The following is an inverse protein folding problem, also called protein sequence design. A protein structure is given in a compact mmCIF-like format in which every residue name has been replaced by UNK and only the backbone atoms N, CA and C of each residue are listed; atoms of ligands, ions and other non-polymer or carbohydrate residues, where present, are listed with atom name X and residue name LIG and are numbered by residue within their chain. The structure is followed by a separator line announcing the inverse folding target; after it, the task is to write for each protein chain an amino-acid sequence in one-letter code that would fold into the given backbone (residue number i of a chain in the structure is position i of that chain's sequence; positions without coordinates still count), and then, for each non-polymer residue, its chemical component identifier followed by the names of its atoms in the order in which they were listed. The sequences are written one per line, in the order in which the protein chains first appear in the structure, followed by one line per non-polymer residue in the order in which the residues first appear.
data_IF_614926078607
#
_entry.id   IF_614926078607
#
_cell.length_a   1.000
_cell.length_b   1.000
_cell.length_c   1.000
_cell.angle_alpha   90.00
_cell.angle_beta   90.00
_cell.angle_gamma   90.00
#
_symmetry.space_group_name_H-M   'P 1'
#
loop_
_entity.id
_entity.type
_entity.pdbx_description
1 polymer ?
#
# COMPACT_ATOMS: atom_id res chain seq x y z
N UNK A 1 -12.82 -19.31 16.40
CA UNK A 1 -11.94 -17.83 16.51
C UNK A 1 -11.36 -17.81 15.12
N UNK A 2 -10.89 -16.57 14.56
CA UNK A 2 -10.93 -15.98 13.07
C UNK A 2 -9.84 -15.14 12.86
N UNK A 3 -9.23 -15.16 11.69
CA UNK A 3 -8.49 -14.31 11.29
C UNK A 3 -9.34 -13.40 10.16
N UNK A 4 -8.36 -12.25 10.08
CA UNK A 4 -9.18 -11.29 9.21
C UNK A 4 -8.12 -10.60 7.97
N UNK A 5 -7.59 -11.19 7.03
CA UNK A 5 -6.60 -10.51 5.92
C UNK A 5 -7.39 -10.12 5.01
N UNK A 6 -6.12 -8.86 4.51
CA UNK A 6 -6.41 -7.79 3.39
C UNK A 6 -5.75 -7.86 2.47
N UNK A 7 -6.00 -7.82 1.12
CA UNK A 7 -5.24 -7.37 0.25
C UNK A 7 -5.40 -6.10 -0.50
N UNK A 8 -4.56 -4.96 0.05
CA UNK A 8 -4.32 -4.14 -1.00
C UNK A 8 -3.98 -3.63 -2.27
N UNK A 9 -4.56 -3.90 -3.01
CA UNK A 9 -4.35 -3.82 -5.05
C UNK A 9 -4.49 -2.60 -5.08
N UNK A 10 -3.97 -2.16 -6.60
CA UNK A 10 -4.41 -0.95 -6.82
C UNK A 10 -6.03 -0.82 -7.29
N UNK A 11 -6.33 -1.90 -8.08
CA UNK A 11 -7.61 -1.76 -8.28
C UNK A 11 -8.88 -2.07 -7.66
N UNK A 12 -8.70 -2.17 -6.28
CA UNK A 12 -9.65 -3.15 -5.30
C UNK A 12 -8.54 -3.29 -3.93
N UNK A 13 -9.31 -2.97 -2.77
CA UNK A 13 -9.02 -3.28 -1.09
C UNK A 13 -9.94 -4.39 -1.03
N UNK A 14 -9.33 -5.71 -0.98
CA UNK A 14 -10.40 -6.60 -0.13
C UNK A 14 -9.92 -7.33 1.31
N UNK A 15 -11.06 -7.73 1.73
CA UNK A 15 -11.01 -8.14 3.63
C UNK A 15 -11.57 -9.43 3.09
N UNK A 16 -11.35 -10.66 3.69
CA UNK A 16 -11.46 -12.10 3.97
C UNK A 16 -11.43 -12.14 5.69
N UNK A 17 -12.72 -13.02 5.78
CA UNK A 17 -12.80 -13.43 7.05
C UNK A 17 -12.79 -14.83 6.99
N UNK A 18 -11.47 -15.92 8.16
CA UNK A 18 -11.10 -16.95 7.84
C UNK A 18 -11.14 -17.76 9.11
N UNK A 19 -11.73 -19.08 8.99
CA UNK A 19 -12.23 -19.50 10.36
C UNK A 19 -10.44 -20.39 10.83
N UNK A 20 -9.61 -20.04 11.77
CA UNK A 20 -8.64 -20.31 12.47
C UNK A 20 -8.70 -22.18 12.23
N UNK A 21 -9.75 -22.81 12.78
CA UNK A 21 -9.25 -23.93 12.77
C UNK A 21 -9.35 -24.79 11.63
N UNK A 22 -10.52 -24.54 10.83
CA UNK A 22 -10.99 -25.17 9.60
C UNK A 22 -10.00 -24.91 8.05
N UNK A 23 -9.53 -23.26 8.34
CA UNK A 23 -8.72 -22.79 6.91
C UNK A 23 -9.71 -22.57 6.30
N UNK A 24 -11.10 -22.36 6.62
CA UNK A 24 -12.09 -22.16 5.31
C UNK A 24 -12.54 -20.52 5.37
N UNK A 25 -12.58 -20.26 4.70
CA UNK A 25 -12.97 -18.39 3.86
C UNK A 25 -14.24 -18.90 4.55
N UNK A 26 -15.14 -17.52 5.80
CA UNK A 26 -16.03 -17.53 5.71
C UNK A 26 -16.90 -16.67 5.02
N UNK A 27 -16.60 -15.35 4.36
CA UNK A 27 -16.59 -14.23 4.75
C UNK A 27 -15.61 -13.27 3.54
N UNK A 28 -16.39 -12.77 2.38
CA UNK A 28 -15.30 -11.72 1.79
C UNK A 28 -15.72 -10.77 1.28
N UNK A 29 -15.39 -9.45 1.19
CA UNK A 29 -15.98 -8.10 0.14
C UNK A 29 -14.83 -7.82 -0.07
N UNK A 30 -14.91 -6.72 -1.82
CA UNK A 30 -14.16 -6.02 -1.56
C UNK A 30 -14.60 -4.58 -2.30
N UNK A 31 -13.83 -3.70 -2.21
CA UNK A 31 -14.06 -1.95 -2.68
C UNK A 31 -12.87 -1.38 -3.61
N UNK A 32 -13.36 -0.50 -4.30
CA UNK A 32 -14.41 0.02 -4.53
C UNK A 32 -15.01 -1.19 -5.36
N UNK A 33 -16.49 -1.29 -6.23
CA UNK A 33 -17.08 -2.16 -7.21
C UNK A 33 -16.61 -2.44 -8.27
N UNK A 34 -15.92 -0.81 -8.79
CA UNK A 34 -15.86 -0.65 -9.98
C UNK A 34 -14.35 -0.67 -9.65
N UNK A 35 -13.48 -0.75 -10.66
CA UNK A 35 -11.58 -0.85 -10.27
C UNK A 35 -11.54 0.88 -9.88
N UNK A 36 -10.86 0.91 -8.92
CA UNK A 36 -10.13 2.13 -8.52
C UNK A 36 -9.18 2.84 -9.00
N UNK A 37 -9.59 4.60 -9.57
CA UNK A 37 -8.88 4.72 -10.46
C UNK A 37 -7.33 5.39 -10.12
N UNK A 38 -6.79 5.07 -10.79
CA UNK A 38 -5.41 5.20 -11.01
C UNK A 38 -5.05 7.01 -12.00
N UNK A 39 -4.29 8.08 -10.57
CA UNK A 39 -4.00 9.55 -11.44
C UNK A 39 -2.78 9.35 -12.32
N UNK A 40 -2.90 9.06 -13.89
CA UNK A 40 -1.88 9.46 -14.69
C UNK A 40 -2.18 10.84 -15.48
N UNK A 41 -1.08 11.45 -14.79
CA UNK A 41 -1.15 13.23 -15.17
C UNK A 41 -0.30 13.16 -16.83
N UNK A 42 0.72 12.22 -16.28
CA UNK A 42 1.36 12.04 -17.34
C UNK A 42 1.62 10.65 -18.12
N UNK A 43 2.03 10.68 -19.40
CA UNK A 43 2.42 8.81 -19.79
C UNK A 43 3.44 8.43 -19.11
N UNK A 44 3.40 7.13 -18.31
CA UNK A 44 3.93 6.27 -17.61
C UNK A 44 4.14 7.01 -16.43
N UNK A 45 3.19 7.34 -15.85
CA UNK A 45 2.81 7.88 -14.25
C UNK A 45 1.85 7.37 -13.58
N UNK A 46 1.46 7.18 -12.36
CA UNK A 46 0.75 6.04 -11.68
C UNK A 46 0.67 6.26 -10.14
N UNK A 47 -0.84 7.21 -9.90
CA UNK A 47 -0.52 7.42 -8.69
C UNK A 47 -2.10 7.25 -8.04
N UNK A 48 -2.22 6.77 -6.94
CA UNK A 48 -3.42 6.95 -6.12
C UNK A 48 -3.28 7.37 -4.57
N UNK A 49 -4.21 7.74 -4.36
CA UNK A 49 -4.53 8.62 -3.18
C UNK A 49 -4.38 7.36 -1.83
N UNK A 50 -3.41 7.59 -1.31
CA UNK A 50 -3.57 6.50 0.13
C UNK A 50 -4.98 6.28 1.08
N UNK A 51 -5.04 7.35 1.44
CA UNK A 51 -6.71 7.93 2.27
C UNK A 51 -7.87 6.94 1.26
N UNK A 52 -7.62 6.51 -0.07
CA UNK A 52 -8.86 6.39 -0.61
C UNK A 52 -8.73 4.60 -0.62
N UNK A 53 -7.46 4.06 -0.06
CA UNK A 53 -7.13 2.50 0.46
C UNK A 53 -7.74 2.09 1.42
N UNK A 54 -7.56 3.27 2.79
CA UNK A 54 -7.62 3.47 3.85
C UNK A 54 -9.56 2.89 3.71
N UNK A 55 -10.19 3.59 3.09
CA UNK A 55 -11.51 4.25 3.35
C UNK A 55 -12.27 2.67 2.64
N UNK A 56 -11.50 2.23 1.42
CA UNK A 56 -11.75 0.98 1.17
C UNK A 56 -11.79 -0.35 2.01
N UNK A 57 -10.54 0.14 3.02
CA UNK A 57 -10.32 -1.25 3.50
C UNK A 57 -11.55 -1.25 4.81
N UNK A 58 -11.88 -0.01 5.47
CA UNK A 58 -13.18 0.11 6.32
C UNK A 58 -14.37 -0.44 5.60
N UNK A 59 -14.97 -0.12 4.34
CA UNK A 59 -15.72 -0.67 3.91
C UNK A 59 -15.68 -2.34 3.36
N UNK A 60 -14.55 -2.30 3.00
CA UNK A 60 -14.24 -4.22 3.21
C UNK A 60 -14.53 -5.02 4.06
N UNK A 61 -13.92 -4.00 5.28
CA UNK A 61 -14.10 -4.89 6.75
C UNK A 61 -15.70 -4.84 7.18
N UNK A 62 -16.66 -3.68 7.12
CA UNK A 62 -17.62 -3.39 7.58
C UNK A 62 -18.45 -4.20 6.66
N UNK A 63 -18.38 -4.81 5.49
CA UNK A 63 -18.98 -5.62 4.68
C UNK A 63 -18.93 -7.25 5.15
N UNK A 64 -17.89 -7.37 5.42
CA UNK A 64 -17.12 -9.25 5.87
C UNK A 64 -17.98 -9.02 7.31
N UNK A 65 -17.83 -8.25 8.09
CA UNK A 65 -18.51 -8.35 9.54
C UNK A 65 -19.85 -8.84 9.47
N UNK A 66 -20.47 -8.08 8.59
CA UNK A 66 -21.76 -7.67 8.42
C UNK A 66 -22.54 -9.20 7.95
N UNK A 67 -21.27 -9.46 6.76
CA UNK A 67 -22.11 -10.95 5.80
C UNK A 67 -21.98 -12.06 6.63
N UNK A 68 -20.86 -12.41 8.07
CA UNK A 68 -20.66 -13.14 8.57
C UNK A 68 -21.36 -13.72 10.07
N UNK A 69 -21.71 -12.10 10.60
CA UNK A 69 -22.33 -12.40 11.74
C UNK A 69 -21.36 -12.19 13.10
N UNK A 70 -19.94 -12.23 12.32
CA UNK A 70 -18.99 -12.42 13.95
C UNK A 70 -18.24 -11.05 14.27
N UNK A 71 -18.90 -11.20 15.45
CA UNK A 71 -18.17 -9.74 16.10
C UNK A 71 -16.78 -9.22 16.17
N UNK A 72 -16.33 -8.32 16.54
CA UNK A 72 -14.57 -7.80 16.18
C UNK A 72 -14.05 -8.94 17.39
N UNK A 73 -14.75 -8.79 18.41
CA UNK A 73 -13.89 -9.95 19.75
C UNK A 73 -13.65 -11.59 19.26
N UNK A 74 -14.22 -11.88 17.75
CA UNK A 74 -14.12 -13.16 17.13
C UNK A 74 -12.69 -13.08 16.39
N UNK A 75 -12.19 -11.48 16.45
CA UNK A 75 -10.94 -11.69 15.32
C UNK A 75 -9.67 -11.54 16.10
N UNK A 76 -8.80 -12.73 16.34
CA UNK A 76 -7.50 -12.59 16.69
C UNK A 76 -6.56 -12.61 15.90
N UNK A 77 -6.37 -12.05 14.88
CA UNK A 77 -5.26 -11.64 14.26
C UNK A 77 -5.66 -11.14 13.54
N UNK A 78 -4.90 -9.92 12.41
CA UNK A 78 -4.98 -9.53 11.58
C UNK A 78 -3.60 -9.64 10.14
N UNK A 79 -3.92 -10.02 9.12
CA UNK A 79 -3.01 -10.19 8.22
C UNK A 79 -3.06 -8.89 6.78
N UNK A 80 -1.70 -8.61 6.85
CA UNK A 80 -1.96 -7.67 5.40
C UNK A 80 -0.95 -7.97 4.34
N UNK A 81 -1.58 -8.25 3.10
CA UNK A 81 -0.54 -8.47 1.99
C UNK A 81 -1.33 -7.34 0.98
N UNK A 82 -0.33 -6.59 0.07
CA UNK A 82 -0.25 -5.20 -0.68
C UNK A 82 0.68 -5.00 -2.05
N UNK A 83 0.31 -4.26 -2.78
CA UNK A 83 0.64 -3.95 -3.62
C UNK A 83 2.20 -3.56 -3.55
N UNK A 84 3.33 -3.89 -4.20
CA UNK A 84 4.90 -3.62 -3.78
C UNK A 84 5.25 -2.44 -4.65
N UNK A 85 6.71 -1.84 -3.96
CA UNK A 85 6.89 -0.90 -4.38
C UNK A 85 6.46 0.16 -4.43
N UNK A 86 5.42 0.35 -3.94
CA UNK A 86 4.66 1.86 -3.68
C UNK A 86 5.29 2.70 -2.63
N UNK A 87 5.29 4.19 -2.86
CA UNK A 87 6.25 5.15 -2.23
C UNK A 87 4.67 6.32 -1.63
N UNK A 88 4.56 6.15 0.00
CA UNK A 88 3.68 6.88 0.36
C UNK A 88 4.46 8.08 1.29
N UNK A 89 4.21 9.36 1.17
CA UNK A 89 5.58 9.74 1.83
C UNK A 89 4.08 10.76 2.66
N UNK A 90 4.50 10.82 4.26
CA UNK A 90 3.87 11.68 5.24
C UNK A 90 4.67 12.70 6.10
N UNK A 91 4.23 13.08 6.55
CA UNK A 91 4.90 14.78 7.51
C UNK A 91 5.03 14.15 9.13
N UNK A 92 5.41 14.63 9.95
CA UNK A 92 5.43 14.52 11.13
C UNK A 92 4.22 14.66 12.22
N UNK A 93 3.14 14.35 11.33
CA UNK A 93 1.84 14.70 11.62
C UNK A 93 1.21 13.72 11.16
N UNK A 94 1.78 12.41 10.64
CA UNK A 94 1.33 11.33 9.87
C UNK A 94 0.29 11.91 8.27
N UNK A 95 0.48 13.27 8.32
CA UNK A 95 -0.47 13.51 7.03
C UNK A 95 -0.19 13.47 5.90
N UNK A 96 -0.42 12.40 4.71
CA UNK A 96 -0.26 12.47 3.27
C UNK A 96 0.07 13.08 2.83
N UNK A 97 1.55 13.24 2.26
CA UNK A 97 2.02 15.17 1.83
C UNK A 97 1.71 14.88 0.17
N UNK A 98 1.41 13.75 -0.86
CA UNK A 98 1.42 13.96 -1.92
C UNK A 98 0.78 12.59 -2.77
N UNK A 99 -0.47 12.29 -3.53
CA UNK A 99 -0.41 10.82 -4.16
C UNK A 99 0.66 9.77 -4.23
N UNK A 100 0.28 8.55 -3.87
CA UNK A 100 1.31 7.97 -3.49
C UNK A 100 1.72 7.28 -4.96
N UNK A 101 2.92 7.10 -5.43
CA UNK A 101 3.94 6.61 -6.62
C UNK A 101 3.45 5.01 -6.84
N UNK A 102 2.44 5.02 -7.08
CA UNK A 102 2.53 2.85 -7.10
C UNK A 102 3.37 2.50 -8.04
N UNK A 103 3.76 1.19 -7.97
CA UNK A 103 3.75 0.00 -8.53
C UNK A 103 4.87 -0.32 -9.89
N UNK A 104 3.39 0.13 -10.89
CA UNK A 104 3.13 0.76 -12.68
C UNK A 104 3.83 1.76 -12.88
N UNK A 105 4.41 2.34 -12.21
CA UNK A 105 4.90 4.08 -11.84
C UNK A 105 6.40 3.93 -13.00
N UNK A 106 6.40 4.36 -14.14
CA UNK A 106 8.08 4.15 -14.36
C UNK A 106 8.22 5.90 -14.58
N UNK A 107 8.42 6.68 -13.82
CA UNK A 107 8.87 7.65 -13.94
C UNK A 107 10.29 7.77 -13.66
N UNK A 108 10.80 6.35 -12.33
CA UNK A 108 12.13 6.62 -11.27
C UNK A 108 12.75 5.71 -12.14
N UNK A 109 12.38 5.32 -13.30
CA UNK A 109 13.29 4.10 -13.53
C UNK A 109 14.65 4.53 -14.23
N UNK A 110 14.96 5.70 -14.59
CA UNK A 110 15.86 6.18 -14.89
C UNK A 110 17.37 6.29 -13.47
N UNK A 111 16.31 7.05 -12.04
CA UNK A 111 17.30 6.43 -11.24
C UNK A 111 17.22 5.46 -10.66
N UNK A 112 16.75 4.33 -11.08
CA UNK A 112 17.11 2.80 -10.28
C UNK A 112 18.40 2.13 -11.11
N UNK A 113 18.01 2.91 -12.41
CA UNK A 113 19.26 2.82 -13.67
C UNK A 113 20.39 2.98 -13.33
N UNK A 114 20.87 4.41 -13.01
CA UNK A 114 21.30 4.87 -12.49
C UNK A 114 22.38 4.15 -10.95
N UNK A 115 21.19 4.03 -10.45
CA UNK A 115 21.95 3.13 -9.53
C UNK A 115 22.31 1.27 -9.63
N UNK A 116 21.47 1.10 -10.73
CA UNK A 116 22.09 -0.34 -11.21
C UNK A 116 23.46 -0.21 -11.69
N UNK A 117 23.72 0.69 -12.29
CA UNK A 117 24.66 0.92 -12.96
C UNK A 117 25.85 1.19 -12.13
N UNK A 118 25.80 2.37 -10.57
CA UNK A 118 26.67 2.24 -9.56
C UNK A 118 26.72 1.29 -8.29
N UNK A 119 26.18 0.38 -8.55
CA UNK A 119 26.22 -1.15 -7.55
C UNK A 119 26.52 -1.87 -8.37
N UNK A 120 26.44 -2.38 -9.67
CA UNK A 120 26.80 -3.35 -10.56
C UNK A 120 25.99 -4.38 -10.60
N UNK A 121 25.71 -5.20 -11.57
CA UNK A 121 24.67 -6.24 -11.97
C UNK A 121 24.34 -7.39 -11.30
N UNK A 122 25.82 -7.84 -10.68
CA UNK A 122 25.47 -8.62 -10.19
C UNK A 122 25.47 -8.88 -8.47
N UNK A 123 25.55 -7.37 -7.85
CA UNK A 123 25.30 -7.32 -6.79
C UNK A 123 23.70 -7.04 -6.91
N UNK A 124 23.07 -5.97 -7.64
CA UNK A 124 21.47 -6.05 -7.66
C UNK A 124 20.86 -7.34 -7.77
N UNK A 125 21.25 -7.95 -9.03
CA UNK A 125 20.58 -9.59 -9.10
C UNK A 125 20.70 -10.60 -7.72
N UNK A 126 21.47 -10.49 -6.80
CA UNK A 126 22.13 -11.65 -5.96
C UNK A 126 21.23 -11.11 -4.94
N UNK A 127 21.17 -9.54 -4.55
CA UNK A 127 20.34 -8.62 -3.22
C UNK A 127 19.07 -8.23 -3.77
N UNK A 128 18.97 -7.93 -4.76
CA UNK A 128 17.66 -7.45 -4.91
C UNK A 128 16.48 -8.04 -6.22
N UNK A 129 17.22 -9.02 -6.49
CA UNK A 129 16.47 -9.97 -7.91
C UNK A 129 16.11 -9.66 -8.87
N UNK A 130 16.09 -7.76 -9.09
CA UNK A 130 16.07 -7.26 -10.07
C UNK A 130 16.26 -6.03 -10.11
N UNK A 131 16.25 -5.06 -11.08
CA UNK A 131 16.98 -3.34 -11.35
C UNK A 131 16.12 -2.95 -10.23
N UNK A 132 16.74 -1.75 -9.56
CA UNK A 132 16.17 -1.13 -8.40
C UNK A 132 15.29 0.00 -9.26
N UNK A 133 14.68 -0.14 -10.84
CA UNK A 133 14.03 0.61 -11.66
C UNK A 133 12.75 1.26 -11.02
N UNK A 134 12.26 0.64 -10.25
CA UNK A 134 10.39 0.61 -9.92
C UNK A 134 10.76 0.62 -8.19
N UNK A 135 12.03 0.26 -8.02
CA UNK A 135 11.88 0.69 -6.32
C UNK A 135 11.43 1.63 -5.66
N UNK A 136 11.09 1.89 -4.69
CA UNK A 136 10.34 2.88 -3.33
C UNK A 136 11.37 3.83 -3.41
N UNK A 137 12.71 3.67 -3.66
CA UNK A 137 14.02 3.93 -3.04
C UNK A 137 14.45 5.05 -4.54
N UNK A 138 14.54 4.18 -5.49
CA UNK A 138 14.40 5.29 -6.69
C UNK A 138 13.58 5.98 -7.26
N UNK A 139 11.70 5.87 -6.50
CA UNK A 139 10.55 6.58 -6.47
C UNK A 139 10.97 7.87 -5.54
N UNK A 140 11.74 7.88 -4.47
CA UNK A 140 12.40 8.63 -3.35
C UNK A 140 13.10 9.64 -4.04
N UNK A 141 14.09 9.13 -4.88
CA UNK A 141 15.43 9.87 -5.55
C UNK A 141 14.57 11.02 -6.54
N UNK A 142 13.30 10.44 -7.02
CA UNK A 142 12.69 11.14 -8.12
C UNK A 142 12.22 11.97 -7.30
N UNK A 143 11.87 11.76 -6.17
CA UNK A 143 11.09 12.93 -5.16
C UNK A 143 12.09 14.09 -5.12
N UNK A 144 12.98 13.60 -4.46
CA UNK A 144 13.97 14.57 -4.35
C UNK A 144 14.44 15.59 -5.25
N UNK A 145 14.61 15.40 -6.08
CA UNK A 145 15.44 15.94 -7.12
C UNK A 145 14.10 16.65 -7.83
N UNK A 146 12.99 16.17 -7.81
CA UNK A 146 11.95 16.85 -8.98
C UNK A 146 10.52 17.58 -7.90
N UNK A 147 10.48 17.37 -6.76
CA UNK A 147 9.70 18.03 -5.72
C UNK A 147 10.25 18.36 -4.66
N UNK A 148 11.15 19.11 -4.46
CA UNK A 148 12.08 19.50 -3.07
C UNK A 148 11.39 19.65 -2.03
N UNK A 149 10.46 20.19 -2.32
CA UNK A 149 9.29 21.28 -1.45
C UNK A 149 8.84 20.14 -0.97
N UNK A 150 8.69 19.46 -1.33
CA UNK A 150 7.39 17.58 -0.81
C UNK A 150 8.85 17.09 0.05
N UNK A 151 9.78 17.05 -0.52
CA UNK A 151 10.91 15.81 -0.30
C UNK A 151 11.56 16.77 1.31
N UNK A 152 11.45 17.91 1.42
CA UNK A 152 12.24 18.49 2.26
C UNK A 152 11.22 18.40 3.77
N UNK A 153 9.60 18.07 3.51
CA UNK A 153 8.97 17.80 4.42
C UNK A 153 8.28 16.23 4.88
N UNK A 154 9.09 15.22 3.94
CA UNK A 154 8.97 13.79 4.33
C UNK A 154 9.89 13.67 5.58
N UNK A 155 8.92 12.82 6.91
CA UNK A 155 8.98 12.52 7.95
C UNK A 155 9.22 11.30 7.91
N UNK A 156 8.28 10.50 6.74
CA UNK A 156 8.66 9.04 6.73
C UNK A 156 8.60 8.61 5.62
N UNK A 157 8.70 7.61 4.69
CA UNK A 157 8.08 7.03 3.70
C UNK A 157 7.94 5.43 3.86
N UNK A 158 6.75 4.91 3.39
CA UNK A 158 5.84 4.07 4.16
C UNK A 158 5.40 3.19 2.58
N UNK A 159 5.83 1.67 2.50
CA UNK A 159 4.87 1.03 1.38
C UNK A 159 3.45 1.51 1.62
N UNK A 160 2.63 0.61 0.72
CA UNK A 160 0.92 0.80 0.81
C UNK A 160 0.76 0.11 1.92
N UNK A 161 1.44 -1.47 2.50
CA UNK A 161 0.92 -1.90 3.49
C UNK A 161 1.77 -1.53 5.03
N UNK A 162 2.29 -0.65 4.60
CA UNK A 162 3.15 0.15 6.12
C UNK A 162 2.30 1.00 6.68
N UNK A 163 1.70 1.96 5.48
CA UNK A 163 0.82 2.86 5.26
C UNK A 163 -0.53 2.42 6.44
N UNK A 164 -0.99 1.35 5.66
CA UNK A 164 -2.38 0.97 6.13
C UNK A 164 -2.38 0.28 7.77
N UNK A 165 -1.15 -0.22 8.17
CA UNK A 165 -0.80 -0.97 9.45
C UNK A 165 -0.65 0.26 10.39
N UNK A 166 -0.20 1.70 10.26
CA UNK A 166 0.41 2.80 11.00
C UNK A 166 -1.20 3.34 11.24
N UNK A 167 -2.08 3.48 9.99
CA UNK A 167 -3.31 3.96 10.46
C UNK A 167 -4.01 3.08 10.91
N UNK A 168 -3.95 1.87 10.85
CA UNK A 168 -4.72 1.18 11.83
C UNK A 168 -4.31 0.77 13.37
N UNK A 169 -3.48 1.57 13.49
CA UNK A 169 -2.71 0.73 15.37
C UNK A 169 -3.00 2.71 15.67
N UNK A 170 -2.42 4.07 14.82
CA UNK A 170 -2.51 5.19 15.26
C UNK A 170 -4.27 6.32 14.87
N UNK A 171 -4.72 5.88 14.11
CA UNK A 171 -6.33 6.62 14.12
C UNK A 171 -6.86 5.12 14.23
N UNK A 172 -7.67 6.02 15.78
CA UNK A 172 -8.61 4.76 16.27
C UNK A 172 -9.65 4.87 15.28
N UNK A 173 -9.32 3.19 14.73
CA UNK A 173 -10.95 2.74 13.94
C UNK A 173 -12.17 3.70 15.18
N UNK A 174 -13.23 4.23 14.33
CA UNK A 174 -13.95 4.23 15.37
C UNK A 174 -14.35 3.00 15.54
N UNK A 175 -14.91 2.62 16.66
CA UNK A 175 -15.62 1.52 17.71
C UNK A 175 -16.53 0.91 16.65
N UNK A 176 -16.42 -0.04 15.46
CA UNK A 176 -17.10 -0.90 14.26
C UNK A 176 -18.26 -1.53 15.60
#
# INVERSE_FOLDING_TARGET
MYLLGYDIGSSSVKASLVNAETGKCVSSAFFPKTEAAIMAARPGWAEQDPQNWWENLKLSTQAVMAGSGIGPDGIAAIGISYQMHGLVCVDKGQNVLRPAIIWCDSRAVPYGQKAFEALGETQCLSHLLNSPGNFTASKLAWIKENEPAVYERIYKIMLPGDYIAVSYTHLTLPTI
#
